data_IF_530085911224
#
_entry.id   IF_530085911224
#
_cell.length_a   1.000
_cell.length_b   1.000
_cell.length_c   1.000
_cell.angle_alpha   90.00
_cell.angle_beta   90.00
_cell.angle_gamma   90.00
#
_symmetry.space_group_name_H-M   'P 1'
#
loop_
_entity.id
_entity.type
_entity.pdbx_description
1 polymer ?
#
# COMPACT_ATOMS: atom_id res chain seq x y z
N UNK A 1 -18.02 -36.09 -41.08
CA UNK A 1 -18.03 -35.67 -39.29
C UNK A 1 -17.47 -34.80 -38.75
N UNK A 2 -18.35 -33.70 -38.56
CA UNK A 2 -17.72 -32.83 -37.84
C UNK A 2 -17.69 -33.00 -36.40
N UNK A 3 -16.62 -32.93 -35.95
CA UNK A 3 -16.44 -32.77 -34.67
C UNK A 3 -16.54 -31.53 -34.15
N UNK A 4 -17.40 -31.01 -33.15
CA UNK A 4 -17.86 -30.17 -32.70
C UNK A 4 -17.31 -29.73 -31.34
N UNK A 5 -15.82 -29.30 -31.04
CA UNK A 5 -15.12 -28.54 -30.32
C UNK A 5 -16.00 -27.88 -29.04
N UNK A 6 -17.19 -28.24 -28.53
CA UNK A 6 -17.69 -27.63 -27.22
C UNK A 6 -16.74 -27.00 -25.97
N UNK A 7 -16.31 -25.66 -26.41
CA UNK A 7 -14.97 -25.37 -25.49
C UNK A 7 -16.45 -24.75 -24.23
N UNK A 8 -16.11 -25.69 -23.30
CA UNK A 8 -16.93 -25.24 -21.95
C UNK A 8 -16.18 -24.32 -21.53
N UNK A 9 -16.78 -22.88 -21.11
CA UNK A 9 -16.52 -21.80 -20.74
C UNK A 9 -16.81 -22.35 -19.34
N UNK A 10 -15.72 -22.67 -18.65
CA UNK A 10 -15.97 -23.20 -17.16
C UNK A 10 -15.20 -21.45 -16.31
N UNK A 11 -16.53 -21.04 -16.11
CA UNK A 11 -16.37 -19.90 -15.19
C UNK A 11 -15.23 -20.65 -13.56
N UNK A 12 -14.59 -19.95 -14.03
CA UNK A 12 -13.69 -20.10 -12.63
C UNK A 12 -14.53 -19.50 -11.72
N UNK A 13 -14.07 -20.57 -10.46
CA UNK A 13 -14.93 -20.51 -9.10
C UNK A 13 -13.91 -18.91 -8.16
N UNK A 14 -14.83 -18.39 -7.07
CA UNK A 14 -13.93 -17.53 -6.15
C UNK A 14 -13.13 -18.55 -5.73
N UNK A 15 -12.12 -17.83 -5.55
CA UNK A 15 -11.15 -18.91 -4.65
C UNK A 15 -10.67 -17.56 -3.68
N UNK A 16 -10.37 -18.29 -2.16
CA UNK A 16 -9.92 -17.74 -0.93
C UNK A 16 -8.92 -18.76 0.02
N UNK A 17 -7.51 -18.33 -0.25
CA UNK A 17 -6.71 -19.20 0.55
C UNK A 17 -5.96 -17.82 1.43
N UNK A 18 -5.61 -19.11 2.93
CA UNK A 18 -4.89 -17.94 3.84
C UNK A 18 -3.87 -18.80 4.06
N UNK A 19 -2.63 -17.97 4.79
CA UNK A 19 -1.45 -18.05 5.32
C UNK A 19 -0.70 -18.60 3.80
N UNK A 20 -0.62 -18.19 2.83
CA UNK A 20 -0.01 -18.62 1.66
C UNK A 20 1.80 -17.96 1.53
N UNK A 21 2.65 -18.81 2.33
CA UNK A 21 4.35 -18.53 1.90
C UNK A 21 4.61 -17.63 0.47
N UNK A 22 4.78 -15.94 0.61
CA UNK A 22 5.07 -15.23 -0.47
C UNK A 22 6.56 -15.44 -0.52
N UNK A 23 7.06 -15.59 0.18
CA UNK A 23 8.42 -15.41 0.47
C UNK A 23 9.06 -15.85 1.93
N UNK A 24 11.03 -15.81 1.89
CA UNK A 24 11.69 -16.06 3.36
C UNK A 24 12.18 -15.25 3.45
N UNK A 25 12.58 -14.63 4.77
CA UNK A 25 13.45 -13.54 4.72
C UNK A 25 13.96 -13.54 6.13
N UNK A 26 14.78 -13.48 6.46
CA UNK A 26 16.09 -13.51 7.59
C UNK A 26 15.67 -14.81 8.88
N UNK A 27 14.98 -15.62 8.11
CA UNK A 27 14.69 -17.19 8.52
C UNK A 27 13.23 -17.44 8.50
N UNK A 28 12.82 -16.16 8.50
CA UNK A 28 11.26 -15.87 8.94
C UNK A 28 10.37 -16.11 7.32
N UNK A 29 9.02 -17.40 7.46
CA UNK A 29 8.45 -17.08 5.93
C UNK A 29 7.22 -16.01 6.01
N UNK A 30 7.18 -15.37 5.22
CA UNK A 30 6.28 -14.03 4.53
C UNK A 30 4.91 -14.63 4.35
N UNK A 31 4.21 -14.47 4.83
CA UNK A 31 2.68 -14.93 4.95
C UNK A 31 2.01 -13.97 4.45
N UNK A 32 0.60 -14.12 3.26
CA UNK A 32 -0.45 -13.72 3.02
C UNK A 32 -1.59 -14.50 2.94
N UNK A 33 -2.64 -13.58 2.40
CA UNK A 33 -3.87 -14.14 2.43
C UNK A 33 -4.66 -13.78 1.30
N UNK A 34 -5.10 -14.18 0.02
CA UNK A 34 -5.60 -13.54 -0.80
C UNK A 34 -7.33 -13.99 -1.60
N UNK A 35 -7.70 -13.29 -2.33
CA UNK A 35 -9.11 -13.40 -2.82
C UNK A 35 -9.14 -13.35 -4.13
N UNK A 36 -9.56 -14.09 -5.00
CA UNK A 36 -9.86 -13.89 -6.45
C UNK A 36 -11.15 -14.41 -7.10
N UNK A 37 -11.96 -13.32 -7.51
CA UNK A 37 -13.20 -13.25 -7.41
C UNK A 37 -13.49 -14.09 -9.10
N UNK A 38 -15.04 -14.64 -9.33
CA UNK A 38 -15.05 -15.43 -9.73
C UNK A 38 -15.44 -14.85 -11.65
N UNK A 39 -15.31 -15.76 -12.42
CA UNK A 39 -14.63 -15.23 -13.98
C UNK A 39 -13.72 -15.37 -14.72
N UNK A 40 -13.85 -14.78 -15.93
CA UNK A 40 -12.54 -14.53 -16.41
C UNK A 40 -11.32 -13.74 -16.29
N UNK A 41 -10.22 -13.97 -15.96
CA UNK A 41 -9.14 -13.44 -16.02
C UNK A 41 -8.20 -12.83 -17.27
N UNK A 42 -7.71 -11.30 -17.49
CA UNK A 42 -6.82 -11.21 -15.83
C UNK A 42 -7.38 -10.14 -15.39
N UNK A 43 -7.36 -10.51 -13.70
CA UNK A 43 -8.24 -9.45 -13.14
C UNK A 43 -6.96 -9.05 -12.34
N UNK A 44 -7.79 -7.11 -12.32
CA UNK A 44 -6.78 -6.32 -11.38
C UNK A 44 -6.75 -7.04 -9.71
N UNK A 45 -5.30 -6.73 -9.40
CA UNK A 45 -5.26 -7.20 -7.79
C UNK A 45 -4.87 -6.10 -7.05
N UNK A 46 -5.30 -5.62 -6.07
CA UNK A 46 -4.60 -4.58 -4.59
C UNK A 46 -3.63 -5.63 -3.78
N UNK A 47 -2.96 -5.26 -3.59
CA UNK A 47 -1.98 -5.76 -2.27
C UNK A 47 -1.90 -4.96 -1.47
N UNK A 48 -2.68 -5.58 0.02
CA UNK A 48 -3.23 -4.39 0.64
C UNK A 48 -1.88 -4.51 2.35
N UNK A 49 -1.74 -3.96 2.80
CA UNK A 49 -0.83 -3.50 3.77
C UNK A 49 -1.22 -2.69 4.77
N UNK A 50 -0.17 -3.56 6.04
CA UNK A 50 -1.65 -3.02 6.86
C UNK A 50 -0.92 -2.06 7.71
N UNK A 51 -1.52 -1.38 8.94
CA UNK A 51 -0.55 -0.74 9.39
C UNK A 51 0.38 -0.98 10.84
N UNK A 52 -0.13 -0.13 11.64
CA UNK A 52 0.22 -0.43 13.28
C UNK A 52 1.98 0.12 13.71
N UNK A 53 1.95 0.95 13.50
CA UNK A 53 3.42 1.41 13.40
C UNK A 53 4.67 0.57 13.18
N UNK A 54 4.87 -0.42 12.54
CA UNK A 54 5.96 -1.24 12.20
C UNK A 54 6.16 -2.43 13.21
N UNK A 55 5.34 -1.69 14.12
CA UNK A 55 5.52 -3.28 15.07
C UNK A 55 4.30 -4.35 15.90
N UNK A 56 3.33 -3.84 14.51
CA UNK A 56 2.30 -4.84 15.26
C UNK A 56 1.15 -4.61 13.97
N UNK A 57 0.17 -5.37 14.30
CA UNK A 57 -1.03 -5.41 12.96
C UNK A 57 -1.10 -6.84 12.35
N UNK A 58 -1.52 -7.05 11.85
CA UNK A 58 -1.24 -8.13 10.64
C UNK A 58 -2.24 -8.05 9.72
N UNK A 59 -2.53 -9.41 8.85
CA UNK A 59 -3.24 -9.60 7.45
C UNK A 59 -4.16 -9.31 7.11
N UNK A 60 -4.62 -9.78 8.69
CA UNK A 60 -6.44 -9.68 8.60
C UNK A 60 -6.97 -8.79 9.15
N UNK A 61 -6.47 -8.05 10.12
CA UNK A 61 -6.98 -7.11 11.10
C UNK A 61 -7.39 -5.71 10.45
N UNK A 62 -6.14 -4.96 9.93
CA UNK A 62 -6.53 -3.68 9.39
C UNK A 62 -6.85 -3.52 8.50
N UNK A 63 -6.29 -3.91 6.78
CA UNK A 63 -7.50 -3.89 5.73
C UNK A 63 -8.54 -3.95 5.39
N UNK A 64 -9.35 -5.30 6.94
CA UNK A 64 -10.64 -6.13 6.41
C UNK A 64 -11.80 -5.16 6.26
N UNK A 65 -11.83 -3.66 6.07
CA UNK A 65 -12.79 -2.89 5.69
C UNK A 65 -12.44 -2.88 4.59
N UNK A 66 -11.58 -2.80 3.64
CA UNK A 66 -11.45 -2.93 2.17
C UNK A 66 -11.59 -3.82 1.24
N UNK A 67 -11.73 -5.26 1.58
CA UNK A 67 -12.00 -6.84 1.55
C UNK A 67 -13.32 -6.66 0.80
N UNK A 68 -13.80 -5.84 1.30
CA UNK A 68 -15.38 -6.37 0.73
C UNK A 68 -15.87 -5.44 -0.23
N UNK A 69 -15.63 -4.00 -0.32
CA UNK A 69 -15.45 -2.85 -1.10
C UNK A 69 -14.95 -3.60 -2.47
N UNK A 70 -13.42 -3.95 -2.38
CA UNK A 70 -12.54 -4.27 -3.66
C UNK A 70 -13.19 -5.41 -4.15
N UNK A 71 -14.00 -6.74 -3.42
CA UNK A 71 -14.31 -7.64 -3.68
C UNK A 71 -15.54 -7.46 -4.94
N UNK A 72 -16.47 -6.57 -4.39
CA UNK A 72 -17.64 -6.29 -4.75
C UNK A 72 -17.72 -5.66 -6.29
N UNK A 73 -16.65 -4.73 -5.89
CA UNK A 73 -16.03 -3.91 -7.25
C UNK A 73 -15.68 -5.12 -8.19
N UNK A 74 -14.57 -6.46 -8.07
CA UNK A 74 -13.89 -7.24 -8.82
C UNK A 74 -12.88 -7.15 -8.64
N UNK A 75 -12.00 -6.80 -7.98
CA UNK A 75 -10.64 -6.50 -7.88
C UNK A 75 -10.22 -7.90 -6.84
N UNK A 76 -9.55 -9.16 -7.65
CA UNK A 76 -8.53 -9.17 -6.70
C UNK A 76 -7.70 -8.80 -5.20
N UNK A 77 -7.89 -9.39 -4.23
CA UNK A 77 -6.66 -8.73 -2.93
C UNK A 77 -5.67 -9.61 -2.52
N UNK A 78 -4.84 -9.46 -1.76
CA UNK A 78 -3.75 -9.82 -1.52
C UNK A 78 -3.22 -9.29 -0.71
N UNK A 79 -3.25 -9.84 1.06
CA UNK A 79 -3.35 -9.27 2.15
C UNK A 79 -2.05 -9.67 2.75
N UNK A 80 -0.96 -8.62 3.11
CA UNK A 80 0.29 -9.25 3.61
C UNK A 80 0.58 -9.44 4.92
N UNK A 81 0.90 -10.24 5.59
CA UNK A 81 1.99 -9.96 7.16
C UNK A 81 3.66 -9.77 6.26
N UNK A 82 4.40 -8.27 6.97
CA UNK A 82 5.79 -8.21 6.56
C UNK A 82 6.13 -7.95 8.25
N UNK A 83 7.59 -8.15 7.86
CA UNK A 83 8.45 -8.48 9.09
C UNK A 83 8.12 -7.24 10.28
N UNK A 84 8.31 -7.21 11.60
CA UNK A 84 7.83 -6.34 12.31
C UNK A 84 9.53 -6.08 13.38
N UNK A 85 9.42 -4.85 13.17
CA UNK A 85 9.98 -3.90 14.54
C UNK A 85 9.64 -4.27 16.12
N UNK A 86 10.56 -4.47 17.16
CA UNK A 86 12.16 -3.62 16.71
C UNK A 86 13.08 -4.76 15.98
N UNK A 87 12.39 -6.54 16.23
CA UNK A 87 13.36 -7.06 15.44
C UNK A 87 13.93 -6.70 14.19
N UNK A 88 13.24 -6.34 13.01
CA UNK A 88 13.44 -5.99 11.89
C UNK A 88 13.07 -4.73 11.19
N UNK A 89 14.48 -3.80 11.52
CA UNK A 89 14.11 -2.90 10.95
C UNK A 89 14.03 -1.98 9.90
N UNK A 90 14.16 -0.99 8.97
CA UNK A 90 14.08 -0.51 8.01
C UNK A 90 15.50 -0.83 7.56
N UNK A 91 15.33 -1.51 6.19
CA UNK A 91 14.66 -1.26 5.34
C UNK A 91 13.65 -2.80 5.00
N UNK A 92 13.83 -3.62 5.99
CA UNK A 92 13.07 -5.02 6.53
C UNK A 92 11.85 -5.01 5.84
N UNK A 93 10.58 -4.31 6.24
CA UNK A 93 9.62 -4.28 5.35
C UNK A 93 9.18 -3.84 4.33
N UNK A 94 10.08 -2.71 3.58
CA UNK A 94 9.95 -2.72 2.10
C UNK A 94 10.25 -3.59 1.48
N UNK A 95 11.45 -4.06 1.93
CA UNK A 95 12.12 -5.04 0.66
C UNK A 95 10.63 -6.50 0.98
N UNK A 96 10.12 -6.70 2.02
CA UNK A 96 8.48 -7.92 2.23
C UNK A 96 7.86 -7.13 1.20
N UNK A 97 7.32 -5.94 1.49
CA UNK A 97 6.15 -5.60 0.30
C UNK A 97 6.78 -5.44 -1.18
N UNK A 98 8.30 -5.27 -1.72
CA UNK A 98 8.39 -5.64 -2.33
C UNK A 98 8.77 -6.89 -3.36
N UNK A 99 8.66 -7.60 -2.23
CA UNK A 99 8.58 -9.37 -2.53
C UNK A 99 7.26 -9.69 -2.94
N UNK A 100 6.41 -9.51 -2.21
CA UNK A 100 4.61 -9.35 -1.98
C UNK A 100 4.52 -9.02 -3.60
N UNK A 101 4.89 -8.04 -4.42
CA UNK A 101 4.74 -7.35 -5.52
C UNK A 101 5.08 -8.56 -6.75
N UNK A 102 6.86 -9.24 -6.61
CA UNK A 102 7.17 -9.97 -7.16
C UNK A 102 6.15 -11.39 -7.26
N UNK A 103 6.16 -11.93 -6.23
CA UNK A 103 5.14 -12.80 -5.59
C UNK A 103 3.92 -12.81 -6.92
N UNK A 104 2.86 -11.40 -6.64
CA UNK A 104 2.10 -11.94 -7.56
C UNK A 104 2.18 -11.57 -9.35
N UNK A 105 3.35 -11.00 -9.37
CA UNK A 105 3.57 -10.95 -11.21
C UNK A 105 3.84 -12.32 -11.24
N UNK A 106 4.97 -13.09 -10.63
CA UNK A 106 5.34 -14.60 -10.41
C UNK A 106 4.36 -15.48 -10.52
N UNK A 107 3.02 -15.52 -9.76
CA UNK A 107 1.63 -16.37 -9.44
C UNK A 107 0.82 -15.80 -10.92
N UNK A 108 0.93 -14.81 -11.14
CA UNK A 108 -0.44 -14.01 -11.85
C UNK A 108 -1.45 -14.77 -13.41
N UNK A 109 -0.36 -16.19 -13.71
CA UNK A 109 -1.19 -17.18 -14.42
C UNK A 109 -1.90 -18.00 -13.83
N UNK A 110 -0.91 -18.26 -12.47
CA UNK A 110 -1.78 -18.98 -11.33
C UNK A 110 -3.32 -18.39 -10.81
N UNK A 111 -3.43 -17.53 -10.09
CA UNK A 111 -4.21 -16.96 -10.20
C UNK A 111 -5.38 -15.91 -10.55
N UNK A 112 -4.53 -15.98 -11.54
CA UNK A 112 -5.64 -14.67 -12.94
C UNK A 112 -5.21 -13.97 -12.32
N UNK A 113 -4.45 -12.90 -12.00
CA UNK A 113 -4.33 -11.72 -11.80
C UNK A 113 -3.70 -10.94 -13.00
N UNK A 114 -3.30 -9.53 -13.30
CA UNK A 114 -3.13 -9.02 -14.61
C UNK A 114 -2.13 -8.43 -13.42
N UNK A 115 -0.71 -9.13 -14.46
CA UNK A 115 0.53 -8.14 -13.73
C UNK A 115 0.79 -6.54 -13.75
N UNK A 116 0.03 -6.41 -15.10
CA UNK A 116 0.10 -4.80 -15.36
C UNK A 116 -0.75 -3.99 -14.72
N UNK A 117 -2.02 -4.67 -13.96
CA UNK A 117 -2.55 -3.84 -13.09
C UNK A 117 -2.93 -4.35 -11.27
N UNK A 118 -1.37 -3.91 -11.03
CA UNK A 118 -1.25 -4.40 -9.63
C UNK A 118 -1.37 -3.09 -9.03
N UNK A 119 -2.05 -2.60 -7.62
CA UNK A 119 -2.69 -1.14 -7.06
C UNK A 119 -1.67 -2.04 -5.78
N UNK A 120 -0.74 -0.55 -5.14
CA UNK A 120 -0.33 -1.04 -3.84
C UNK A 120 -1.36 -0.14 -3.16
N UNK A 121 -2.22 -0.82 -1.74
CA UNK A 121 -2.80 0.04 -0.84
C UNK A 121 -2.56 0.08 0.51
N UNK A 122 -2.27 1.03 1.58
CA UNK A 122 -1.30 1.04 2.63
C UNK A 122 -1.97 2.07 3.19
N UNK A 123 -2.05 1.52 4.57
CA UNK A 123 -2.66 2.26 6.22
C UNK A 123 -1.90 2.83 6.79
N UNK A 124 -1.59 4.10 7.27
CA UNK A 124 -0.27 4.88 8.37
C UNK A 124 1.11 4.20 7.84
N UNK A 125 1.86 3.19 8.57
CA UNK A 125 2.71 2.37 8.40
C UNK A 125 3.11 1.95 6.83
N UNK A 126 2.08 1.25 6.74
CA UNK A 126 1.76 0.38 5.48
C UNK A 126 1.56 1.45 4.45
N UNK A 127 0.87 2.53 4.50
CA UNK A 127 1.04 3.91 3.70
C UNK A 127 1.63 4.23 3.49
N UNK A 128 3.26 4.29 4.37
CA UNK A 128 4.68 4.96 4.03
C UNK A 128 5.19 4.00 2.96
N UNK A 129 5.16 2.54 3.51
CA UNK A 129 5.89 1.21 2.97
C UNK A 129 5.30 0.86 1.13
N UNK A 130 4.21 1.51 0.84
CA UNK A 130 3.41 1.32 -0.04
C UNK A 130 3.77 2.82 -1.18
N UNK A 131 4.24 3.88 0.03
CA UNK A 131 4.55 5.24 -0.97
C UNK A 131 5.85 5.19 -1.10
N UNK A 132 6.54 4.26 -0.11
CA UNK A 132 8.23 3.73 -0.88
C UNK A 132 8.42 3.07 -1.87
N UNK A 133 7.55 2.69 -1.96
CA UNK A 133 7.74 1.16 -3.10
C UNK A 133 7.10 1.62 -4.18
N UNK A 134 6.19 2.21 -4.88
CA UNK A 134 5.72 3.27 -5.33
C UNK A 134 6.50 4.11 -6.23
N UNK A 135 7.29 4.78 -5.20
CA UNK A 135 8.01 5.91 -5.27
C UNK A 135 9.43 5.35 -6.00
N UNK A 136 9.93 4.41 -5.50
CA UNK A 136 11.22 3.76 -6.22
C UNK A 136 10.65 3.24 -7.52
N UNK A 137 9.46 2.55 -7.41
CA UNK A 137 9.09 2.18 -8.99
C UNK A 137 9.84 1.39 -10.23
N UNK A 138 11.09 0.88 -9.81
CA UNK A 138 12.04 -0.02 -10.34
C UNK A 138 11.19 -0.98 -10.83
N UNK A 139 11.57 -1.48 -12.48
CA UNK A 139 10.75 -2.14 -13.12
C UNK A 139 10.45 -4.09 -12.32
N UNK A 140 10.94 -4.80 -12.19
CA UNK A 140 10.66 -5.79 -11.14
C UNK A 140 9.54 -5.66 -10.14
N UNK A 141 9.60 -4.37 -9.51
CA UNK A 141 8.42 -3.77 -8.60
C UNK A 141 7.20 -2.82 -9.29
N UNK A 142 7.04 -2.72 -10.68
CA UNK A 142 6.32 -1.80 -10.86
C UNK A 142 4.90 -2.04 -10.94
N UNK A 143 4.41 -0.96 -10.12
CA UNK A 143 2.57 -1.12 -10.13
C UNK A 143 1.76 -0.04 -10.94
N UNK A 144 0.83 -0.06 -11.35
CA UNK A 144 -0.27 0.52 -11.87
C UNK A 144 -0.74 1.75 -11.11
N UNK A 145 -1.19 1.71 -10.01
CA UNK A 145 -1.29 2.53 -8.96
C UNK A 145 -0.81 2.28 -7.43
N UNK A 146 -1.22 3.46 -6.77
CA UNK A 146 -0.46 3.96 -5.47
C UNK A 146 -1.77 4.44 -4.93
N UNK A 147 -2.34 3.26 -3.54
CA UNK A 147 -3.17 4.27 -2.59
C UNK A 147 -2.37 4.40 -1.40
N UNK A 148 -2.65 5.47 -0.44
CA UNK A 148 -1.66 5.28 0.59
C UNK A 148 -3.17 6.68 1.67
N UNK A 149 -3.20 5.57 2.57
CA UNK A 149 -4.00 6.34 3.68
C UNK A 149 -3.20 6.83 4.58
N UNK A 150 -3.31 8.38 4.65
CA UNK A 150 -2.49 8.90 6.59
C UNK A 150 -1.12 7.96 6.24
N UNK A 151 -0.43 7.56 5.49
CA UNK A 151 1.04 7.37 5.08
C UNK A 151 1.78 8.33 5.82
N UNK A 152 3.32 8.41 6.03
CA UNK A 152 4.09 9.34 5.62
C UNK A 152 4.91 9.51 4.90
N UNK A 153 5.65 10.72 4.24
CA UNK A 153 6.33 10.60 2.68
C UNK A 153 7.53 11.42 3.29
N UNK A 154 8.09 11.84 4.16
CA UNK A 154 9.15 12.44 4.37
C UNK A 154 9.27 12.62 5.83
N UNK A 155 10.37 11.89 6.15
CA UNK A 155 10.70 11.33 7.14
C UNK A 155 11.41 12.17 8.30
N UNK A 156 12.29 13.46 7.49
CA UNK A 156 12.72 14.63 7.82
C UNK A 156 11.85 15.40 8.44
N UNK A 157 10.69 15.65 8.00
CA UNK A 157 9.97 16.90 7.77
C UNK A 157 9.01 16.35 9.42
N UNK A 158 8.70 14.82 9.30
CA UNK A 158 8.35 14.06 10.53
C UNK A 158 8.88 14.23 12.35
N UNK A 159 10.29 14.22 11.56
CA UNK A 159 11.42 14.15 13.14
C UNK A 159 11.42 15.56 13.24
N UNK A 160 11.12 17.00 12.51
CA UNK A 160 11.25 17.77 12.99
C UNK A 160 10.43 18.44 13.78
N UNK A 161 9.52 17.83 12.73
CA UNK A 161 7.80 18.53 13.84
C UNK A 161 7.32 17.70 15.39
N UNK A 162 8.56 16.64 15.64
CA UNK A 162 8.94 16.10 16.92
C UNK A 162 9.83 16.63 17.82
N UNK A 163 10.28 17.80 17.55
CA UNK A 163 11.14 18.56 18.27
C UNK A 163 12.81 17.64 18.58
N UNK A 164 12.65 16.47 17.71
CA UNK A 164 13.84 15.72 17.59
C UNK A 164 13.58 14.66 19.18
N UNK A 165 12.43 14.71 19.21
CA UNK A 165 11.53 13.40 19.93
C UNK A 165 10.45 12.23 19.42
N UNK A 166 11.20 12.01 18.70
CA UNK A 166 10.15 10.83 18.06
C UNK A 166 9.63 9.75 18.68
N UNK A 167 8.29 8.99 18.40
CA UNK A 167 7.90 8.14 19.18
C UNK A 167 8.70 6.87 19.16
N UNK A 168 8.37 6.21 20.40
CA UNK A 168 9.70 5.25 20.31
C UNK A 168 9.10 3.88 19.34
N UNK A 169 7.80 3.52 18.63
CA UNK A 169 7.71 3.18 17.12
C UNK A 169 8.73 3.40 16.26
N UNK A 170 8.67 5.10 15.81
CA UNK A 170 9.92 5.70 14.53
C UNK A 170 11.39 4.82 15.11
N UNK A 171 11.05 5.20 16.29
CA UNK A 171 13.11 4.76 16.93
C UNK A 171 13.11 3.12 16.77
N UNK A 172 12.27 2.71 17.28
CA UNK A 172 12.61 1.27 16.73
C UNK A 172 12.54 0.50 15.65
N UNK A 173 11.74 1.24 14.50
CA UNK A 173 11.65 1.02 13.44
C UNK A 173 12.83 1.04 12.50
N UNK A 174 12.89 3.35 12.35
CA UNK A 174 14.25 3.46 11.69
C UNK A 174 15.65 3.40 12.49
N UNK A 175 15.54 2.77 14.24
CA UNK A 175 16.85 3.06 14.61
C UNK A 175 17.79 4.64 15.06
N UNK A 176 17.11 5.30 14.76
CA UNK A 176 17.16 6.54 14.73
C UNK A 176 16.58 7.47 16.04
N UNK A 177 17.30 7.82 16.93
CA UNK A 177 16.89 8.69 18.75
C UNK A 177 17.76 10.09 18.53
N UNK A 178 18.55 10.69 17.72
CA UNK A 178 19.28 11.54 17.83
C UNK A 178 19.20 12.39 17.07
N UNK A 179 19.45 13.62 17.05
CA UNK A 179 19.62 14.65 15.97
C UNK A 179 21.35 15.22 15.39
N UNK A 180 21.65 14.34 14.77
CA UNK A 180 22.51 14.99 13.00
C UNK A 180 22.92 14.44 12.41
N UNK A 181 23.83 14.75 11.55
CA UNK A 181 24.13 14.93 10.57
C UNK A 181 23.42 13.56 9.64
N UNK A 182 24.19 12.17 10.23
CA UNK A 182 24.06 11.12 9.76
C UNK A 182 22.38 10.59 9.34
N UNK A 183 21.68 11.02 10.80
CA UNK A 183 20.40 10.64 11.00
C UNK A 183 19.26 11.93 9.84
N UNK A 184 19.88 12.66 10.11
CA UNK A 184 18.91 13.87 9.07
C UNK A 184 19.22 12.90 7.77
N UNK A 185 20.61 12.73 7.27
CA UNK A 185 20.67 12.07 5.94
C UNK A 185 19.77 10.90 5.57
N UNK A 186 20.13 9.66 6.81
CA UNK A 186 19.31 8.46 6.52
C UNK A 186 17.96 8.76 6.11
N UNK A 187 17.25 9.87 7.07
CA UNK A 187 16.38 10.52 7.13
C UNK A 187 15.48 10.55 5.30
N UNK A 188 16.17 11.86 4.98
CA UNK A 188 16.17 12.13 3.64
C UNK A 188 16.25 10.94 2.70
N UNK A 189 17.20 9.88 2.71
CA UNK A 189 16.98 8.65 1.98
C UNK A 189 16.04 7.81 2.33
N UNK A 190 15.80 8.10 3.68
CA UNK A 190 14.29 7.08 4.06
C UNK A 190 13.14 7.06 3.44
N UNK A 191 13.14 8.47 2.70
CA UNK A 191 11.17 9.25 2.66
C UNK A 191 11.12 8.94 0.99
N UNK A 192 9.86 8.48 1.31
CA UNK A 192 9.42 8.27 -0.30
C UNK A 192 9.74 9.57 -1.19
N UNK A 193 9.14 10.73 -0.63
CA UNK A 193 9.20 12.19 -1.21
C UNK A 193 10.90 12.43 -2.13
N UNK A 194 11.70 12.11 -1.62
CA UNK A 194 13.09 11.89 -2.38
C UNK A 194 13.29 10.81 -3.51
N UNK A 195 12.39 10.17 -4.13
CA UNK A 195 12.31 9.31 -5.13
C UNK A 195 11.30 10.30 -6.07
N UNK A 196 10.41 11.40 -5.71
CA UNK A 196 9.33 11.61 -6.94
C UNK A 196 9.87 12.33 -7.86
N UNK A 197 10.13 11.53 -8.89
CA UNK A 197 10.32 11.94 -10.27
C UNK A 197 9.21 11.60 -11.39
N UNK A 198 9.33 12.51 -12.68
CA UNK A 198 8.19 11.84 -14.09
C UNK A 198 8.28 10.68 -13.89
N UNK A 199 7.07 9.63 -14.59
CA UNK A 199 6.85 8.48 -14.99
C UNK A 199 6.66 7.30 -13.56
N UNK A 200 6.33 8.44 -12.35
CA UNK A 200 5.71 7.17 -11.36
C UNK A 200 4.17 6.78 -11.65
N UNK A 201 4.16 6.16 -11.24
CA UNK A 201 2.84 5.40 -11.28
C UNK A 201 1.68 6.81 -10.46
N UNK A 202 0.43 6.72 -11.05
CA UNK A 202 -0.89 7.47 -10.29
C UNK A 202 -0.66 7.36 -8.88
N UNK A 203 -0.96 8.09 -8.15
CA UNK A 203 -1.23 8.07 -6.45
C UNK A 203 -2.47 8.42 -6.00
N UNK A 204 -3.29 8.10 -4.89
CA UNK A 204 -4.13 8.53 -4.35
C UNK A 204 -3.73 8.46 -2.76
N UNK A 205 -4.36 9.63 -2.78
CA UNK A 205 -3.61 9.45 -0.66
C UNK A 205 -4.96 9.85 -0.39
N UNK A 206 -5.30 9.51 0.72
CA UNK A 206 -6.54 10.06 1.78
C UNK A 206 -6.16 9.88 2.97
N UNK A 207 -6.05 11.01 3.33
CA UNK A 207 -5.54 11.79 4.98
C UNK A 207 -7.13 12.74 5.95
N UNK A 208 -6.83 12.32 7.00
CA UNK A 208 -8.11 12.89 7.70
C UNK A 208 -6.91 14.43 8.39
N UNK A 209 -7.87 15.61 8.31
CA UNK A 209 -7.20 16.67 8.72
C UNK A 209 -6.70 17.22 10.26
N UNK A 210 -7.37 16.23 10.88
CA UNK A 210 -7.16 16.54 12.66
C UNK A 210 -6.24 15.09 12.87
N UNK A 211 -5.49 14.50 12.00
CA UNK A 211 -4.39 13.49 12.54
C UNK A 211 -3.63 13.66 13.03
N UNK A 212 -3.32 13.47 14.40
CA UNK A 212 -2.10 13.60 15.34
C UNK A 212 -0.74 12.42 15.70
N UNK A 213 -1.06 11.82 14.70
CA UNK A 213 -0.02 10.83 14.75
C UNK A 213 1.23 10.61 13.68
N UNK A 214 0.36 10.83 12.51
CA UNK A 214 1.11 11.26 10.93
C UNK A 214 0.77 12.50 10.37
N UNK A 215 0.92 13.84 10.86
CA UNK A 215 0.99 15.05 10.45
C UNK A 215 0.19 15.00 9.15
N UNK A 216 -1.05 15.95 9.06
CA UNK A 216 -1.57 15.83 7.60
C UNK A 216 -0.98 16.44 6.37
N UNK A 217 0.17 17.63 6.37
CA UNK A 217 1.26 18.30 5.87
C UNK A 217 1.95 16.99 5.18
N UNK A 218 1.94 15.80 5.62
CA UNK A 218 2.94 14.75 5.39
C UNK A 218 2.10 14.22 3.55
N UNK A 219 0.72 14.30 3.67
CA UNK A 219 0.16 13.90 2.24
C UNK A 219 0.03 15.30 1.52
N UNK A 220 -0.12 16.93 1.94
CA UNK A 220 -0.36 17.81 1.22
C UNK A 220 1.23 17.92 1.00
N UNK A 221 2.40 18.18 1.27
CA UNK A 221 3.31 18.14 0.56
C UNK A 221 3.89 17.42 -0.12
N UNK A 222 3.18 15.68 -0.29
CA UNK A 222 3.79 15.05 -0.50
C UNK A 222 3.17 15.30 -2.53
N UNK A 223 2.03 15.06 -1.73
CA UNK A 223 0.70 15.66 -2.92
C UNK A 223 1.17 16.61 -4.21
N UNK A 224 1.80 17.46 -3.38
CA UNK A 224 1.88 18.82 -4.31
C UNK A 224 3.47 18.90 -4.57
N UNK A 225 4.40 17.87 -4.17
CA UNK A 225 5.18 17.38 -5.34
C UNK A 225 5.48 16.35 -6.08
N UNK A 226 4.37 15.49 -5.98
CA UNK A 226 3.74 14.32 -6.92
C UNK A 226 3.39 15.27 -8.22
N UNK A 227 2.49 16.01 -8.19
CA UNK A 227 2.08 17.28 -9.17
C UNK A 227 3.01 17.91 -9.68
N UNK A 228 4.14 18.31 -8.95
CA UNK A 228 5.05 19.44 -9.53
C UNK A 228 5.79 18.39 -10.41
N UNK A 229 5.95 16.98 -10.11
CA UNK A 229 6.68 16.15 -11.10
C UNK A 229 6.05 15.67 -11.98
N UNK A 230 4.63 16.34 -12.52
CA UNK A 230 4.28 15.48 -13.46
C UNK A 230 3.41 14.25 -13.26
N UNK A 231 3.48 13.88 -11.64
CA UNK A 231 2.62 12.88 -11.68
C UNK A 231 1.42 12.76 -11.07
N UNK A 232 0.39 11.93 -12.20
CA UNK A 232 -0.74 11.88 -12.04
C UNK A 232 -0.85 11.49 -10.17
N UNK A 233 -2.12 12.30 -9.68
CA UNK A 233 -2.26 12.29 -8.15
C UNK A 233 -3.54 13.09 -7.95
N UNK A 234 -4.06 12.18 -7.14
CA UNK A 234 -5.49 13.16 -6.58
C UNK A 234 -5.39 12.50 -4.67
N UNK A 235 -6.59 13.83 -4.40
CA UNK A 235 -5.97 13.80 -2.29
C UNK A 235 -7.79 14.07 -2.25
N UNK A 236 -8.02 13.02 -1.10
CA UNK A 236 -8.96 13.00 -0.51
C UNK A 236 -9.37 13.28 0.76
N UNK A 237 -9.07 14.87 1.43
CA UNK A 237 -9.04 14.95 2.56
C UNK A 237 -10.69 14.56 3.66
N UNK A 238 -10.18 13.78 4.74
CA UNK A 238 -11.27 13.66 5.58
C UNK A 238 -11.49 14.83 6.80
N UNK A 239 -12.23 15.83 6.19
CA UNK A 239 -12.32 16.85 7.37
C UNK A 239 -12.60 16.74 8.53
N UNK A 240 -12.37 16.72 9.76
CA UNK A 240 -12.60 16.26 11.20
C UNK A 240 -11.75 14.92 11.20
N UNK A 241 -10.90 14.31 10.02
CA UNK A 241 -10.35 12.85 10.41
C UNK A 241 -9.57 13.03 11.22
N UNK A 242 -9.45 11.97 11.96
CA UNK A 242 -8.36 11.75 12.90
C UNK A 242 -7.20 10.64 12.12
N UNK A 243 -6.39 9.82 13.01
CA UNK A 243 -5.40 8.84 12.57
C UNK A 243 -6.83 7.22 12.58
N UNK A 244 -5.93 6.67 11.87
CA UNK A 244 -7.12 5.62 11.29
C UNK A 244 -8.61 6.01 10.71
N UNK A 245 -9.62 5.30 10.13
CA UNK A 245 -10.13 5.06 9.45
C UNK A 245 -11.35 4.61 10.29
N UNK A 246 -11.59 4.40 11.80
CA UNK A 246 -12.38 4.65 12.26
C UNK A 246 -13.23 5.84 13.02
N UNK A 247 -14.41 6.17 12.13
CA UNK A 247 -15.36 7.02 11.98
C UNK A 247 -15.37 7.65 10.82
N UNK A 248 -14.47 7.92 10.64
CA UNK A 248 -14.50 8.27 8.77
C UNK A 248 -15.85 7.93 7.93
N UNK A 249 -16.33 7.17 7.84
CA UNK A 249 -17.38 6.91 7.71
C UNK A 249 -19.15 7.83 7.69
N UNK A 250 -18.81 8.50 9.23
CA UNK A 250 -19.42 9.51 9.37
C UNK A 250 -19.69 10.72 9.33
N UNK A 251 -17.93 10.96 8.49
CA UNK A 251 -17.42 12.29 8.63
C UNK A 251 -17.35 12.30 6.67
N UNK A 252 -17.13 10.95 5.63
CA UNK A 252 -17.24 11.42 4.65
C UNK A 252 -17.76 10.11 4.20
N UNK A 253 -18.94 9.57 4.01
CA UNK A 253 -19.89 8.28 3.87
C UNK A 253 -19.22 7.74 2.46
N UNK A 254 -18.53 8.67 1.46
CA UNK A 254 -18.14 8.60 0.17
C UNK A 254 -16.91 7.94 -0.07
N UNK A 255 -15.90 8.10 1.18
CA UNK A 255 -14.21 7.82 0.77
C UNK A 255 -14.31 6.84 -0.05
N UNK A 256 -14.71 5.51 0.52
CA UNK A 256 -14.11 4.06 -0.05
C UNK A 256 -15.10 3.99 -1.94
N UNK A 257 -16.57 4.72 -1.56
CA UNK A 257 -16.89 4.51 -3.27
C UNK A 257 -16.14 5.25 -4.14
N UNK A 258 -15.64 6.67 -4.00
CA UNK A 258 -14.21 7.68 -4.15
C UNK A 258 -13.32 7.31 -4.69
N UNK A 259 -12.37 5.81 -3.61
CA UNK A 259 -11.45 5.63 -3.86
C UNK A 259 -11.83 4.12 -4.97
N UNK A 260 -12.99 3.30 -4.85
CA UNK A 260 -13.03 2.73 -5.62
C UNK A 260 -13.64 3.15 -7.17
N UNK A 261 -14.05 4.43 -7.47
CA UNK A 261 -14.23 4.95 -8.66
C UNK A 261 -13.19 5.64 -9.56
N UNK A 262 -12.20 5.91 -8.26
CA UNK A 262 -11.07 6.74 -8.50
C UNK A 262 -10.04 5.25 -9.44
N UNK A 263 -9.63 3.99 -8.60
CA UNK A 263 -8.96 2.71 -9.07
C UNK A 263 -10.06 2.29 -10.71
N UNK A 264 -11.07 2.52 -10.62
CA UNK A 264 -11.58 1.86 -12.15
C UNK A 264 -11.50 3.09 -13.18
N UNK A 265 -11.70 4.13 -12.84
CA UNK A 265 -11.04 4.99 -13.90
C UNK A 265 -9.60 4.96 -13.98
N UNK A 266 -8.56 4.64 -12.76
CA UNK A 266 -7.06 4.88 -13.29
C UNK A 266 -6.80 3.30 -13.74
N UNK A 267 -7.43 2.06 -13.68
CA UNK A 267 -7.46 0.88 -14.48
C UNK A 267 -8.08 0.59 -15.62
N UNK A 268 -8.59 1.55 -15.63
CA UNK A 268 -9.75 1.55 -16.94
C UNK A 268 -10.62 0.15 -17.03
N UNK A 269 -11.04 -0.61 -15.94
CA UNK A 269 -11.78 -1.13 -15.42
C UNK A 269 -12.97 -0.99 -15.42
#
# INVERSE_FOLDING_TARGET
>A
MLLAFVLSSGWACAEKKSDVTYGTAAGEELKLDLFVPEGPGPLPVCILVHGGGFEKGDKQQQPKHLFAPLMEAGYAWVSINYRLAPKHKYPGSVEDVKTAVRWVKEHASEYRFDPERIVLIGESAGGYLVNMVGAQNREDIRVAAVVSFYGAADLLLRFNASNGKPSTSFVNYFGVSEDNEDTRKFLVEASPATYVRSGLPPFLLLHGNKDQRVPYEQSVNFYAKLKKSGVPADFITIEGGGHGMSGWNKLNSDYIAQLIHWLKKTLKT
#
